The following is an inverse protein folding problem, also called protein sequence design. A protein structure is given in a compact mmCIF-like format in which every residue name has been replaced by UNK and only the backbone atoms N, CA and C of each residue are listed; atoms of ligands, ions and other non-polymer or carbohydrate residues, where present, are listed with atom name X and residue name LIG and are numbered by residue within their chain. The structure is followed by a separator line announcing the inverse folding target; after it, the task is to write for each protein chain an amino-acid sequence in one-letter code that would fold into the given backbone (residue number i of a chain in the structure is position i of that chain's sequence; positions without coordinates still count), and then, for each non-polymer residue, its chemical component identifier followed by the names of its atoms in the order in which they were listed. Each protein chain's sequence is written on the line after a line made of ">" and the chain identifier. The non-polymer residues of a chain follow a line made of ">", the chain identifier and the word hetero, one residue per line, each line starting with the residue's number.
data_IF_919743502470
#
_entry.id   IF_919743502470
#
_cell.length_a   1.000
_cell.length_b   1.000
_cell.length_c   1.000
_cell.angle_alpha   90.00
_cell.angle_beta   90.00
_cell.angle_gamma   90.00
#
_symmetry.space_group_name_H-M   'P 1'
#
loop_
_entity.id
_entity.type
_entity.pdbx_description
1 polymer ?
#
# COMPACT_ATOMS: atom_id res chain seq x y z
N UNK A 1 -20.10 8.36 -24.76
CA UNK A 1 -19.61 7.39 -24.54
C UNK A 1 -18.60 7.72 -25.85
N UNK A 2 -17.54 7.89 -25.40
CA UNK A 2 -16.58 7.97 -26.88
C UNK A 2 -15.47 6.80 -27.49
N UNK A 3 -16.04 5.66 -26.31
CA UNK A 3 -15.22 4.54 -26.16
C UNK A 3 -13.38 4.85 -26.36
N UNK A 4 -13.22 5.80 -25.02
CA UNK A 4 -11.59 5.89 -25.24
C UNK A 4 -11.34 5.89 -23.77
N UNK A 5 -10.28 5.48 -23.07
CA UNK A 5 -9.43 5.08 -22.06
C UNK A 5 -7.75 6.13 -22.49
N UNK A 6 -8.03 7.08 -21.78
CA UNK A 6 -6.14 7.15 -21.35
C UNK A 6 -5.47 6.55 -20.23
N UNK A 7 -4.45 6.38 -20.79
CA UNK A 7 -3.15 6.00 -19.36
C UNK A 7 -2.16 7.11 -19.37
N UNK A 8 -2.45 7.58 -17.98
CA UNK A 8 -1.09 8.84 -17.75
C UNK A 8 0.11 7.52 -17.33
N UNK A 9 1.15 8.39 -18.13
CA UNK A 9 2.30 8.35 -17.59
C UNK A 9 3.09 9.52 -17.04
N UNK A 10 4.56 9.38 -16.13
CA UNK A 10 5.45 10.40 -16.30
C UNK A 10 6.97 10.08 -16.87
N UNK A 11 7.63 10.81 -17.05
CA UNK A 11 8.75 10.39 -17.49
C UNK A 11 9.95 10.28 -16.65
N UNK A 12 10.70 9.39 -16.37
CA UNK A 12 11.91 8.71 -15.70
C UNK A 12 11.05 8.08 -14.53
N UNK A 13 11.87 7.57 -13.49
CA UNK A 13 11.47 6.53 -12.53
C UNK A 13 12.10 4.96 -12.59
N UNK A 14 12.84 4.38 -11.67
CA UNK A 14 13.31 3.34 -12.04
C UNK A 14 12.61 1.74 -12.82
N UNK A 15 11.04 2.26 -12.75
CA UNK A 15 10.46 1.49 -12.87
C UNK A 15 10.04 1.03 -14.78
N UNK A 16 10.68 2.49 -15.29
CA UNK A 16 10.18 2.58 -17.03
C UNK A 16 11.58 2.00 -17.20
N UNK A 17 11.57 1.81 -18.76
CA UNK A 17 12.49 1.62 -19.63
C UNK A 17 12.99 2.49 -21.00
N UNK A 18 13.64 2.11 -21.66
CA UNK A 18 13.98 3.22 -23.02
C UNK A 18 13.02 4.06 -23.86
N UNK A 19 11.82 2.82 -23.71
CA UNK A 19 10.67 3.70 -23.62
C UNK A 19 10.06 4.88 -23.33
N UNK A 20 10.14 4.80 -21.87
CA UNK A 20 9.48 6.24 -21.08
C UNK A 20 8.44 5.08 -20.56
N UNK A 21 8.15 3.60 -20.67
CA UNK A 21 6.57 3.49 -20.39
C UNK A 21 7.10 2.74 -19.11
N UNK A 22 6.18 2.12 -18.11
CA UNK A 22 5.94 0.82 -17.58
C UNK A 22 5.77 -0.14 -17.75
N UNK A 23 6.43 -1.22 -17.85
CA UNK A 23 6.32 -2.64 -18.84
C UNK A 23 5.20 -2.72 -18.58
N UNK A 24 4.07 -2.70 -18.15
CA UNK A 24 2.60 -3.16 -17.64
C UNK A 24 1.60 -1.95 -18.91
N UNK A 25 2.56 -0.78 -18.60
CA UNK A 25 1.32 0.35 -19.71
C UNK A 25 1.23 -0.22 -20.87
N UNK A 26 1.98 -0.20 -21.89
CA UNK A 26 1.43 -0.85 -23.40
C UNK A 26 0.21 -2.40 -23.30
N UNK A 27 1.40 -2.72 -22.73
CA UNK A 27 0.23 -4.40 -22.46
C UNK A 27 -1.17 -3.71 -21.98
N UNK A 28 -1.63 -3.11 -20.83
CA UNK A 28 -2.83 -2.92 -20.84
C UNK A 28 -3.39 -1.80 -22.19
N UNK A 29 -2.77 -0.59 -22.73
CA UNK A 29 -2.97 0.13 -23.89
C UNK A 29 -3.42 -0.89 -25.14
N UNK A 30 -2.74 -1.95 -25.33
CA UNK A 30 -2.96 -3.17 -26.30
C UNK A 30 -3.99 -3.89 -26.09
N UNK A 31 -4.27 -4.14 -24.89
CA UNK A 31 -5.41 -4.84 -24.17
C UNK A 31 -6.98 -4.38 -24.48
N UNK A 32 -6.89 -2.98 -24.24
CA UNK A 32 -8.26 -2.32 -24.18
C UNK A 32 -8.05 -1.69 -25.79
N UNK A 33 -7.23 -1.72 -26.83
CA UNK A 33 -7.69 -1.25 -27.96
C UNK A 33 -8.15 -2.96 -28.85
N UNK A 34 -7.56 -3.97 -28.50
CA UNK A 34 -7.77 -5.40 -29.07
C UNK A 34 -9.29 -5.75 -28.94
N UNK A 35 -9.69 -4.87 -27.62
CA UNK A 35 -11.30 -5.21 -27.23
C UNK A 35 -12.42 -3.83 -28.18
N UNK A 36 -11.48 -3.05 -29.15
CA UNK A 36 -12.13 -2.52 -30.16
C UNK A 36 -12.63 -0.62 -29.51
N UNK A 37 -11.72 -0.59 -28.13
CA UNK A 37 -11.71 0.68 -27.69
C UNK A 37 -10.69 1.67 -27.90
N UNK A 38 -10.79 3.18 -27.89
CA UNK A 38 -9.56 3.39 -28.15
C UNK A 38 -8.62 3.51 -27.32
N UNK A 39 -7.20 3.40 -27.08
CA UNK A 39 -6.73 3.88 -25.63
C UNK A 39 -4.91 4.34 -25.98
N UNK A 40 -4.54 5.48 -25.50
CA UNK A 40 -3.21 6.07 -25.51
C UNK A 40 -2.63 6.18 -24.26
N UNK A 41 -1.35 6.68 -24.24
CA UNK A 41 -0.47 6.86 -23.22
C UNK A 41 -0.23 8.56 -23.53
N UNK A 42 -0.52 9.28 -22.27
CA UNK A 42 -0.17 10.63 -22.40
C UNK A 42 0.81 10.86 -21.33
N UNK A 43 1.77 11.98 -20.98
CA UNK A 43 2.80 11.91 -20.21
C UNK A 43 2.33 13.50 -19.64
N UNK A 44 2.26 13.68 -18.14
CA UNK A 44 2.06 14.30 -17.00
C UNK A 44 3.17 15.08 -16.87
N UNK A 45 3.06 16.31 -17.44
CA UNK A 45 4.26 17.71 -17.00
C UNK A 45 2.96 19.15 -16.36
N UNK A 46 3.74 19.36 -14.95
CA UNK A 46 2.75 20.28 -14.50
C UNK A 46 2.32 21.76 -15.56
N UNK A 47 3.45 21.69 -16.49
CA UNK A 47 3.23 23.29 -17.51
C UNK A 47 2.13 22.75 -18.76
N UNK A 48 1.67 21.40 -18.21
CA UNK A 48 0.78 21.06 -19.89
C UNK A 48 -0.36 20.55 -19.25
N UNK A 49 -0.50 21.02 -17.86
CA UNK A 49 -2.19 20.27 -17.22
C UNK A 49 -2.71 21.16 -17.31
N UNK A 50 -3.09 22.08 -18.23
CA UNK A 50 -3.95 23.02 -18.87
C UNK A 50 -4.18 22.37 -20.12
N UNK A 51 -3.53 21.91 -20.99
CA UNK A 51 -3.70 21.67 -22.12
C UNK A 51 -4.07 19.88 -21.94
N UNK A 52 -3.72 19.25 -21.17
CA UNK A 52 -3.93 17.92 -20.64
C UNK A 52 -5.25 17.72 -20.29
N UNK A 53 -5.92 18.49 -19.02
CA UNK A 53 -7.07 18.71 -19.08
C UNK A 53 -8.15 18.91 -20.33
N UNK A 54 -7.60 20.06 -21.04
CA UNK A 54 -8.94 19.97 -22.20
C UNK A 54 -8.54 18.92 -23.53
N UNK A 55 -7.32 18.11 -23.43
CA UNK A 55 -7.49 17.20 -24.48
C UNK A 55 -8.22 16.14 -23.92
N UNK A 56 -7.59 15.84 -22.79
CA UNK A 56 -8.34 13.77 -22.22
C UNK A 56 -10.12 14.27 -22.07
N UNK A 57 -10.32 15.53 -21.11
CA UNK A 57 -11.81 15.83 -21.04
C UNK A 57 -12.83 15.76 -22.65
N UNK A 58 -12.17 16.37 -23.56
CA UNK A 58 -12.60 16.34 -25.18
C UNK A 58 -12.93 14.80 -25.49
N UNK A 59 -11.59 14.24 -25.22
CA UNK A 59 -11.54 13.26 -26.05
C UNK A 59 -12.03 11.77 -25.45
N UNK A 60 -11.50 11.42 -24.33
CA UNK A 60 -11.54 10.49 -23.09
C UNK A 60 -13.02 10.06 -22.49
N UNK A 61 -13.35 9.14 -22.32
CA UNK A 61 -14.50 8.58 -21.35
C UNK A 61 -14.04 8.62 -19.67
N UNK A 62 -12.68 8.07 -19.51
CA UNK A 62 -11.84 7.24 -18.69
C UNK A 62 -10.57 7.63 -18.65
N UNK A 63 -9.59 7.35 -17.36
CA UNK A 63 -8.22 7.26 -17.27
C UNK A 63 -7.83 5.87 -16.73
N UNK A 64 -6.61 5.94 -16.52
CA UNK A 64 -5.90 5.09 -16.04
C UNK A 64 -4.65 5.45 -15.38
N UNK A 65 -4.27 5.77 -14.03
CA UNK A 65 -2.67 5.94 -13.89
C UNK A 65 -1.82 4.56 -13.69
N UNK A 66 -0.73 4.86 -14.72
CA UNK A 66 0.14 4.32 -14.38
C UNK A 66 1.39 5.63 -13.98
N UNK A 67 1.14 6.04 -12.56
CA UNK A 67 1.96 6.98 -12.27
C UNK A 67 2.43 6.73 -10.96
N UNK A 68 3.89 6.51 -10.30
CA UNK A 68 4.13 6.14 -9.41
C UNK A 68 4.35 7.90 -8.63
N UNK A 69 3.21 7.73 -7.48
CA UNK A 69 3.42 9.46 -6.95
C UNK A 69 4.71 9.80 -6.30
N UNK A 70 6.09 9.42 -6.40
CA UNK A 70 7.45 9.67 -5.74
C UNK A 70 8.12 9.98 -7.32
N UNK A 71 7.20 9.62 -8.27
CA UNK A 71 8.43 9.61 -9.94
C UNK A 71 7.43 11.13 -10.37
N UNK A 72 6.57 11.68 -9.45
CA UNK A 72 5.72 13.03 -10.16
C UNK A 72 6.70 14.44 -10.48
N UNK A 73 6.79 15.39 -11.06
CA UNK A 73 7.79 16.23 -10.90
C UNK A 73 6.93 17.42 -10.66
N UNK A 74 8.01 17.72 -9.23
CA UNK A 74 7.30 18.63 -8.24
C UNK A 74 6.21 18.18 -7.30
N UNK A 75 5.92 17.30 -7.04
CA UNK A 75 5.52 16.24 -5.85
C UNK A 75 3.97 16.22 -6.80
N UNK A 76 3.11 15.57 -5.85
CA UNK A 76 1.82 14.77 -6.17
C UNK A 76 0.75 15.50 -6.70
N UNK A 77 0.68 16.99 -5.80
CA UNK A 77 -0.47 17.97 -5.80
C UNK A 77 -0.98 18.02 -6.95
N UNK A 78 -0.20 18.42 -7.81
CA UNK A 78 -0.92 19.26 -9.45
C UNK A 78 -1.12 18.17 -9.93
N UNK A 79 -0.53 16.74 -10.53
CA UNK A 79 -1.37 15.92 -10.74
C UNK A 79 -2.06 15.24 -10.53
N UNK A 80 -2.35 15.14 -8.86
CA UNK A 80 -3.65 15.00 -8.19
C UNK A 80 -5.12 15.96 -8.60
N UNK A 81 -4.98 17.20 -8.52
CA UNK A 81 -5.43 18.61 -9.04
C UNK A 81 -6.10 18.03 -10.69
N UNK A 82 -5.25 18.00 -11.57
CA UNK A 82 -5.46 17.39 -12.17
C UNK A 82 -6.45 16.12 -12.74
N UNK A 83 -6.46 14.79 -12.04
CA UNK A 83 -7.21 13.83 -12.09
C UNK A 83 -8.36 13.96 -11.38
N UNK A 84 -8.68 14.78 -10.32
CA UNK A 84 -9.65 15.08 -9.53
C UNK A 84 -10.75 16.16 -10.37
N UNK A 85 -9.86 17.53 -11.50
CA UNK A 85 -10.77 18.11 -12.61
C UNK A 85 -11.42 17.12 -13.68
N UNK A 86 -10.37 16.24 -14.01
CA UNK A 86 -11.19 14.87 -14.88
C UNK A 86 -12.22 14.33 -14.47
N UNK A 87 -12.15 13.50 -13.15
CA UNK A 87 -13.16 13.45 -12.91
C UNK A 87 -14.57 14.06 -12.46
N UNK A 88 -14.50 15.50 -12.21
CA UNK A 88 -15.09 16.41 -11.73
C UNK A 88 -16.04 16.61 -13.49
N UNK A 89 -15.10 16.75 -14.51
CA UNK A 89 -15.41 17.05 -15.89
C UNK A 89 -16.76 15.47 -16.17
N UNK A 90 -16.78 14.44 -15.65
CA UNK A 90 -17.39 13.47 -15.68
C UNK A 90 -16.77 11.89 -16.25
N UNK A 91 -15.43 12.44 -16.68
CA UNK A 91 -14.41 11.03 -16.62
C UNK A 91 -14.88 9.97 -15.80
N UNK A 92 -14.32 8.80 -15.79
CA UNK A 92 -14.10 7.42 -15.06
C UNK A 92 -12.71 7.62 -14.42
N UNK A 93 -12.39 7.95 -13.27
CA UNK A 93 -11.18 7.22 -12.88
C UNK A 93 -10.97 5.99 -12.46
N UNK A 94 -9.98 5.27 -12.91
CA UNK A 94 -9.87 4.12 -12.72
C UNK A 94 -8.99 3.57 -11.18
N UNK A 95 -8.70 4.92 -10.75
CA UNK A 95 -8.04 5.14 -9.26
C UNK A 95 -8.23 6.32 -9.14
N UNK A 96 -9.21 7.08 -8.27
CA UNK A 96 -9.36 8.60 -8.26
C UNK A 96 -8.23 9.13 -6.88
N UNK A 97 -7.77 10.17 -6.99
CA UNK A 97 -7.27 10.72 -5.86
C UNK A 97 -7.69 10.49 -4.55
N UNK A 98 -8.96 10.71 -4.47
CA UNK A 98 -9.59 10.04 -3.24
C UNK A 98 -8.99 8.52 -2.74
N UNK A 99 -9.29 7.50 -3.39
CA UNK A 99 -8.80 6.07 -3.75
C UNK A 99 -7.45 5.78 -3.04
N UNK A 100 -6.58 6.67 -3.88
CA UNK A 100 -5.44 6.69 -3.82
C UNK A 100 -4.95 6.92 -2.64
N UNK A 101 -5.32 8.21 -1.89
CA UNK A 101 -5.04 8.30 -0.46
C UNK A 101 -5.59 7.92 0.16
N UNK A 102 -6.86 7.08 0.44
CA UNK A 102 -7.87 6.41 1.27
C UNK A 102 -7.32 5.52 1.39
N UNK A 103 -6.82 4.06 0.44
CA UNK A 103 -6.79 3.18 0.42
C UNK A 103 -5.13 3.07 0.53
N UNK A 104 -4.41 3.76 -0.13
CA UNK A 104 -2.88 3.94 0.09
C UNK A 104 -2.05 4.44 1.28
N UNK A 105 -2.77 4.99 2.29
CA UNK A 105 -2.02 5.83 3.11
C UNK A 105 -2.26 4.61 4.56
N UNK A 106 -1.01 5.05 4.86
CA UNK A 106 -0.79 3.68 6.11
C UNK A 106 -1.74 3.85 7.55
N UNK A 107 -2.46 4.97 7.47
CA UNK A 107 -3.33 5.05 8.50
C UNK A 107 -4.74 4.15 7.84
N UNK A 108 -5.09 3.52 6.91
CA UNK A 108 -5.65 2.72 6.11
C UNK A 108 -5.58 1.35 7.23
N UNK A 109 -5.16 1.03 8.10
CA UNK A 109 -4.96 0.11 9.19
C UNK A 109 -5.51 0.60 10.20
N UNK A 110 -5.48 1.81 10.96
CA UNK A 110 -6.23 2.51 12.18
C UNK A 110 -7.51 2.93 11.64
N UNK A 111 -8.21 2.57 10.34
CA UNK A 111 -9.64 2.95 10.15
C UNK A 111 -9.98 1.46 10.14
N UNK A 112 -9.65 0.46 9.79
CA UNK A 112 -9.82 -0.88 10.25
C UNK A 112 -9.39 -1.52 10.98
N UNK A 113 -9.03 -1.28 12.34
CA UNK A 113 -8.71 -1.86 13.75
C UNK A 113 -9.81 -1.91 14.68
N UNK A 114 -10.77 -1.49 14.07
CA UNK A 114 -12.32 -2.39 14.47
C UNK A 114 -12.87 -3.52 14.05
N UNK A 115 -12.08 -3.99 12.91
CA UNK A 115 -12.37 -5.18 12.46
C UNK A 115 -11.09 -6.41 12.50
N UNK A 116 -11.68 -7.37 12.33
CA UNK A 116 -10.93 -8.99 12.68
C UNK A 116 -9.51 -8.99 11.68
N UNK A 117 -9.54 -7.58 10.77
CA UNK A 117 -8.43 -7.57 9.86
C UNK A 117 -7.21 -7.09 10.45
N UNK A 118 -7.29 -6.16 11.40
CA UNK A 118 -6.33 -5.58 12.29
C UNK A 118 -6.20 -5.37 13.18
N UNK A 119 -5.49 -5.12 14.25
CA UNK A 119 -5.05 -5.76 16.03
C UNK A 119 -5.77 -4.67 16.10
N UNK A 120 -6.81 -4.36 17.49
CA UNK A 120 -7.30 -3.55 17.24
C UNK A 120 -6.36 -1.96 18.42
N UNK A 121 -5.30 -2.47 18.96
CA UNK A 121 -4.23 -1.55 19.17
C UNK A 121 -3.38 -1.11 18.15
N UNK A 122 -3.72 -1.24 16.75
CA UNK A 122 -2.95 -0.45 15.86
C UNK A 122 -3.64 1.19 16.15
N UNK A 123 -2.57 1.94 16.04
CA UNK A 123 -2.63 3.75 16.19
C UNK A 123 -1.87 4.24 14.96
N UNK A 124 -2.43 5.40 14.57
CA UNK A 124 -1.32 6.58 14.03
C UNK A 124 -1.39 8.11 15.01
N UNK A 125 -0.13 8.48 14.75
CA UNK A 125 0.05 9.93 15.77
C UNK A 125 0.27 10.74 14.02
N UNK A 126 -0.16 11.71 14.56
CA UNK A 126 -0.30 12.87 13.50
C UNK A 126 0.54 13.92 13.75
N UNK A 127 0.65 13.76 15.31
CA UNK A 127 1.75 14.61 15.86
C UNK A 127 2.41 14.50 16.83
N UNK A 128 3.92 15.08 17.18
CA UNK A 128 4.55 14.72 17.71
C UNK A 128 4.58 14.26 19.34
N UNK A 129 3.74 15.90 19.79
CA UNK A 129 3.37 15.49 21.37
C UNK A 129 2.55 14.13 21.38
N UNK A 130 1.37 13.87 20.67
CA UNK A 130 0.81 12.59 20.94
C UNK A 130 1.59 11.07 20.79
N UNK A 131 2.40 11.32 19.72
CA UNK A 131 3.41 10.05 19.88
C UNK A 131 4.55 10.27 20.88
N UNK A 132 5.18 10.79 21.60
CA UNK A 132 5.82 10.78 22.50
C UNK A 132 5.28 10.98 23.41
N UNK A 133 3.87 10.98 23.85
CA UNK A 133 2.74 10.81 25.12
C UNK A 133 2.62 9.77 25.13
N UNK A 134 2.75 8.56 23.90
CA UNK A 134 1.71 7.55 24.09
C UNK A 134 2.91 6.40 23.56
N UNK A 135 3.63 6.11 22.58
CA UNK A 135 4.13 5.45 21.96
C UNK A 135 4.98 4.48 23.50
N UNK A 136 5.34 5.21 24.32
CA UNK A 136 6.30 4.57 25.72
C UNK A 136 5.23 3.72 26.42
N UNK A 137 4.25 3.94 26.13
CA UNK A 137 3.07 3.22 26.70
C UNK A 137 2.39 2.21 26.13
N UNK A 138 2.47 2.17 24.27
CA UNK A 138 1.89 1.25 23.25
C UNK A 138 3.55 -0.01 23.67
N UNK A 139 4.61 0.75 23.55
CA UNK A 139 5.66 -0.53 23.63
C UNK A 139 5.56 -1.06 24.68
N UNK A 140 4.99 -1.21 26.06
CA UNK A 140 5.18 -1.84 26.96
C UNK A 140 4.19 -2.69 27.15
N UNK A 141 3.15 -3.14 26.24
CA UNK A 141 2.46 -4.38 25.66
C UNK A 141 3.48 -5.64 24.93
N UNK A 142 4.75 -4.33 24.63
CA UNK A 142 5.49 -5.79 23.61
C UNK A 142 6.16 -4.65 22.80
N UNK A 143 6.74 -5.73 21.81
CA UNK A 143 7.08 -5.32 20.39
C UNK A 143 6.27 -4.91 19.52
N UNK A 144 6.63 -3.41 18.67
CA UNK A 144 5.65 -2.58 18.07
C UNK A 144 6.61 -2.53 16.54
N UNK A 145 5.99 -1.94 15.53
CA UNK A 145 6.21 -1.73 14.12
C UNK A 145 5.94 -0.15 14.19
N UNK A 146 6.42 0.42 13.97
CA UNK A 146 6.22 1.71 13.47
C UNK A 146 6.30 1.97 11.91
N UNK A 147 5.43 2.67 11.00
CA UNK A 147 5.23 2.36 9.64
C UNK A 147 5.05 4.38 9.34
N UNK A 148 6.32 4.95 8.62
CA UNK A 148 5.87 6.13 8.07
C UNK A 148 5.06 6.04 7.02
N UNK A 149 3.80 7.37 6.47
CA UNK A 149 2.97 7.01 5.86
C UNK A 149 3.64 6.82 4.26
N UNK A 150 5.04 7.32 3.90
CA UNK A 150 5.73 7.83 2.58
C UNK A 150 6.75 7.15 2.69
N UNK A 151 6.65 5.50 2.71
CA UNK A 151 7.76 4.84 2.60
C UNK A 151 7.44 3.82 1.23
N UNK A 152 8.33 3.21 0.59
CA UNK A 152 8.41 2.41 -0.48
C UNK A 152 10.00 1.47 0.24
N UNK A 153 9.79 -0.11 -0.51
CA UNK A 153 10.44 -1.08 -0.22
C UNK A 153 11.05 -1.40 1.04
N UNK A 154 10.35 -1.09 2.48
CA UNK A 154 10.58 -1.23 3.75
C UNK A 154 11.07 0.58 4.59
N UNK A 155 11.33 1.47 3.75
CA UNK A 155 11.83 2.58 4.17
C UNK A 155 11.06 3.20 5.55
N UNK A 156 11.44 3.41 6.74
CA UNK A 156 11.04 3.86 7.74
C UNK A 156 9.60 3.17 8.42
N UNK A 157 10.32 1.48 8.06
CA UNK A 157 9.18 0.99 8.85
C UNK A 157 10.18 0.20 9.83
N UNK A 158 9.84 0.27 10.94
CA UNK A 158 10.60 -0.33 11.94
C UNK A 158 10.31 -1.36 13.01
N UNK A 159 10.98 -2.47 13.08
CA UNK A 159 10.99 -3.11 14.31
C UNK A 159 11.17 -2.60 15.51
N UNK A 160 10.62 -2.37 16.35
CA UNK A 160 10.93 -1.59 18.06
C UNK A 160 11.02 -2.82 19.16
N UNK A 161 11.77 -2.99 19.97
CA UNK A 161 11.73 -3.82 20.97
C UNK A 161 12.28 -3.27 21.89
N UNK A 162 12.22 -3.46 23.39
CA UNK A 162 13.47 -3.54 24.27
C UNK A 162 14.56 -4.53 23.77
N UNK A 163 15.56 -3.65 24.27
CA UNK A 163 16.81 -4.51 23.84
C UNK A 163 17.54 -5.71 24.53
N UNK A 164 16.98 -5.05 26.20
CA UNK A 164 17.01 -6.61 27.30
C UNK A 164 15.48 -7.22 26.44
N UNK A 165 15.60 -8.50 26.76
CA UNK A 165 14.90 -10.01 26.63
C UNK A 165 14.11 -9.70 28.37
N UNK A 166 15.13 -9.76 29.57
CA UNK A 166 14.32 -9.74 30.71
C UNK A 166 14.09 -8.82 31.33
N UNK A 167 14.13 -7.38 31.06
CA UNK A 167 13.60 -6.62 31.02
C UNK A 167 12.30 -6.24 30.55
N UNK A 168 12.70 -7.03 29.24
CA UNK A 168 11.02 -6.90 28.45
C UNK A 168 9.96 -7.89 29.22
N UNK A 169 10.52 -9.01 29.40
CA UNK A 169 9.53 -10.11 30.19
C UNK A 169 8.90 -9.38 31.37
N UNK A 170 9.22 -8.44 32.20
CA UNK A 170 9.21 -7.81 33.54
C UNK A 170 8.64 -6.33 33.19
N UNK A 171 8.11 -6.02 32.02
CA UNK A 171 7.31 -5.06 32.05
C UNK A 171 6.31 -5.33 32.21
N UNK A 172 5.19 -4.15 32.95
CA UNK A 172 4.19 -4.34 33.50
C UNK A 172 3.34 -3.30 32.31
N UNK A 173 2.37 -4.31 31.59
CA UNK A 173 1.45 -3.63 30.27
C UNK A 173 1.16 -2.32 30.95
N UNK A 174 1.08 -1.37 30.12
CA UNK A 174 0.33 0.08 30.12
C UNK A 174 0.99 0.92 30.89
N UNK A 175 2.03 0.90 31.82
CA UNK A 175 2.96 1.57 32.10
C UNK A 175 3.97 2.09 31.18
N UNK A 176 3.91 2.86 31.53
CA UNK A 176 5.17 4.08 30.29
C UNK A 176 6.71 4.26 30.43
N UNK A 177 7.03 3.33 29.02
CA UNK A 177 8.87 3.20 29.48
C UNK A 177 9.58 4.39 29.88
N UNK A 178 10.83 4.20 30.86
CA UNK A 178 11.45 5.39 30.57
C UNK A 178 11.86 5.95 29.59
N UNK A 179 12.83 7.39 29.31
CA UNK A 179 12.76 7.69 28.12
C UNK A 179 14.24 6.79 27.93
N UNK A 180 15.39 7.13 28.87
CA UNK A 180 16.36 5.90 28.62
C UNK A 180 16.53 4.48 28.42
N UNK A 181 15.08 3.80 28.60
CA UNK A 181 15.00 2.78 27.84
C UNK A 181 16.12 2.29 26.86
N UNK A 182 16.60 1.53 26.51
CA UNK A 182 17.07 0.91 25.78
C UNK A 182 16.47 -0.28 24.69
N UNK A 183 16.65 0.69 23.55
CA UNK A 183 15.48 -0.34 22.60
C UNK A 183 16.41 -0.69 21.47
N UNK A 184 16.30 -2.29 20.56
CA UNK A 184 16.56 -2.50 19.81
C UNK A 184 15.70 -2.53 18.52
N UNK A 185 16.38 -1.35 17.12
CA UNK A 185 15.13 -1.05 16.56
C UNK A 185 15.80 -1.44 15.24
N UNK A 186 14.99 -2.13 14.81
CA UNK A 186 15.47 -2.94 12.72
C UNK A 186 14.59 -2.44 12.18
N UNK A 187 15.23 -1.58 10.98
CA UNK A 187 14.60 -1.16 9.61
C UNK A 187 14.58 -2.24 8.88
N UNK A 188 13.20 -1.99 8.15
CA UNK A 188 12.84 -3.34 7.17
C UNK A 188 13.58 -3.08 6.02
N UNK A 189 13.87 -1.71 5.67
CA UNK A 189 14.68 -1.29 4.33
C UNK A 189 16.03 -2.19 3.78
N UNK A 190 16.43 -2.69 4.48
CA UNK A 190 17.94 -3.14 4.58
C UNK A 190 18.04 -4.73 6.32
N UNK A 191 17.30 -4.80 7.39
CA UNK A 191 17.34 -5.61 7.87
C UNK A 191 18.37 -5.04 8.84
N UNK A 192 18.99 -3.93 8.91
CA UNK A 192 19.99 -3.25 9.92
C UNK A 192 19.40 -2.94 11.19
N UNK A 193 20.02 -3.18 12.25
CA UNK A 193 19.68 -3.26 13.82
C UNK A 193 20.51 -1.98 14.47
N UNK A 194 19.67 -1.18 15.15
CA UNK A 194 20.15 0.13 15.78
C UNK A 194 20.06 -0.37 17.17
N UNK A 195 20.65 0.42 18.40
CA UNK A 195 20.46 0.55 19.42
C UNK A 195 20.36 1.83 20.18
N UNK A 196 19.27 2.33 20.29
CA UNK A 196 18.86 3.17 20.81
C UNK A 196 18.19 3.75 22.13
N UNK A 197 18.28 4.85 22.71
CA UNK A 197 17.38 5.36 23.77
C UNK A 197 16.17 5.40 23.17
N UNK A 198 14.68 5.27 24.20
CA UNK A 198 13.51 5.62 23.56
C UNK A 198 13.38 6.41 23.29
N UNK A 199 13.79 8.04 24.41
CA UNK A 199 13.34 9.36 23.60
C UNK A 199 13.86 9.45 22.51
N UNK A 200 15.34 9.31 22.17
CA UNK A 200 16.14 9.55 21.13
C UNK A 200 15.60 8.75 19.96
N UNK A 201 14.96 7.82 20.08
CA UNK A 201 14.45 6.84 18.96
C UNK A 201 13.06 7.49 18.10
N UNK A 202 12.43 8.18 19.69
CA UNK A 202 11.26 9.21 19.21
C UNK A 202 11.39 10.58 18.33
N UNK A 203 12.49 11.42 19.02
CA UNK A 203 12.97 12.11 18.97
C UNK A 203 13.37 12.11 17.15
N UNK A 204 14.51 10.85 16.78
CA UNK A 204 14.27 10.64 15.27
C UNK A 204 13.29 10.11 14.20
N UNK A 205 12.03 9.88 15.13
CA UNK A 205 10.83 9.25 14.33
C UNK A 205 9.72 10.54 14.28
N UNK A 206 10.19 11.71 14.41
CA UNK A 206 9.46 12.88 14.47
C UNK A 206 9.42 13.60 12.86
N UNK A 207 10.94 13.35 11.93
CA UNK A 207 10.64 13.15 10.96
C UNK A 207 9.64 12.99 9.67
N UNK A 208 8.96 11.82 10.42
CA UNK A 208 8.20 11.19 10.14
C UNK A 208 6.84 11.49 10.23
N UNK A 209 6.46 12.25 11.06
CA UNK A 209 5.27 13.18 11.36
C UNK A 209 5.33 14.75 11.18
N UNK A 210 6.22 15.11 10.84
CA UNK A 210 6.57 16.69 10.54
C UNK A 210 6.95 16.81 8.79
N UNK A 211 5.58 17.44 8.30
CA UNK A 211 5.24 17.76 6.97
C UNK A 211 3.95 17.28 6.34
N UNK A 212 4.16 17.70 5.17
CA UNK A 212 3.04 17.48 4.54
C UNK A 212 2.32 16.14 4.50
N UNK A 213 1.06 15.14 4.84
CA UNK A 213 0.44 14.00 4.93
C UNK A 213 1.36 13.13 5.78
N UNK A 214 2.16 13.90 6.63
CA UNK A 214 3.01 12.97 7.43
C UNK A 214 2.12 12.27 8.95
N UNK A 215 2.98 11.60 9.23
CA UNK A 215 2.13 10.05 10.19
C UNK A 215 3.14 9.32 10.64
N UNK A 216 2.62 8.62 12.05
CA UNK A 216 3.40 7.10 11.95
C UNK A 216 2.66 6.51 12.47
N UNK A 217 2.30 4.93 11.73
CA UNK A 217 1.76 4.02 11.74
C UNK A 217 2.08 3.31 13.02
N UNK A 218 1.53 2.84 14.53
CA UNK A 218 1.94 1.91 15.36
C UNK A 218 0.96 0.91 15.50
N UNK A 219 1.75 -0.36 15.14
CA UNK A 219 1.06 -1.49 15.17
C UNK A 219 1.86 -2.48 15.83
N UNK A 220 1.54 -3.66 16.59
CA UNK A 220 1.94 -4.95 17.41
C UNK A 220 3.08 -5.44 16.11
N UNK A 221 3.90 -6.08 16.29
CA UNK A 221 4.59 -6.64 15.73
C UNK A 221 3.96 -8.60 15.76
N UNK A 222 4.17 -8.91 14.46
CA UNK A 222 3.61 -10.25 14.08
C UNK A 222 4.61 -10.80 14.02
N UNK A 223 4.51 -12.24 14.69
CA UNK A 223 6.02 -12.66 15.11
C UNK A 223 6.14 -13.74 13.94
N UNK A 224 4.90 -14.41 13.31
CA UNK A 224 5.07 -15.14 12.35
C UNK A 224 5.29 -14.20 10.83
N UNK A 225 5.54 -13.10 10.81
CA UNK A 225 6.35 -12.17 9.20
C UNK A 225 7.29 -13.26 8.79
N UNK A 226 7.88 -14.01 9.90
CA UNK A 226 9.17 -14.93 9.46
C UNK A 226 9.14 -15.71 8.51
N UNK A 227 7.43 -16.37 8.57
CA UNK A 227 6.96 -17.44 7.47
C UNK A 227 6.31 -16.85 6.11
N UNK A 228 6.00 -15.52 6.57
CA UNK A 228 6.02 -14.30 5.17
C UNK A 228 4.97 -13.65 5.09
N UNK A 229 5.12 -12.97 4.07
CA UNK A 229 4.04 -11.81 3.85
C UNK A 229 2.94 -12.36 2.73
N UNK A 230 2.17 -12.20 2.87
CA UNK A 230 0.93 -13.04 1.42
C UNK A 230 0.46 -11.64 0.66
N UNK A 231 0.70 -11.56 -0.14
CA UNK A 231 0.01 -10.23 -1.04
C UNK A 231 -0.55 -10.99 -1.74
N UNK A 232 -1.78 -10.80 -2.04
CA UNK A 232 -3.34 -10.66 -2.80
C UNK A 232 -2.94 -9.53 -4.05
N UNK A 233 -2.67 -10.20 -5.39
CA UNK A 233 -2.88 -8.88 -5.83
C UNK A 233 -4.26 -8.80 -6.90
N UNK A 234 -5.30 -7.69 -6.70
CA UNK A 234 -6.13 -7.84 -7.25
C UNK A 234 -6.99 -7.14 -8.53
N UNK A 235 -7.43 -7.55 -9.89
CA UNK A 235 -7.82 -6.42 -10.52
C UNK A 235 -9.54 -5.95 -10.34
N UNK A 236 -9.80 -5.07 -9.90
CA UNK A 236 -11.19 -4.78 -9.47
C UNK A 236 -11.47 -5.46 -8.36
N UNK A 237 -12.58 -6.38 -8.58
CA UNK A 237 -12.65 -7.14 -7.58
C UNK A 237 -11.97 -8.56 -7.15
N UNK A 238 -11.57 -8.77 -8.51
CA UNK A 238 -11.07 -9.88 -8.92
C UNK A 238 -9.43 -10.21 -8.12
N UNK A 239 -9.23 -11.27 -7.56
CA UNK A 239 -8.07 -12.28 -7.13
C UNK A 239 -7.57 -12.83 -8.46
N UNK A 240 -6.25 -12.13 -8.98
CA UNK A 240 -5.49 -12.94 -9.89
C UNK A 240 -4.49 -13.83 -9.55
N UNK A 241 -3.09 -13.19 -8.45
CA UNK A 241 -2.61 -14.40 -7.66
C UNK A 241 -2.37 -13.90 -6.95
N UNK A 242 -1.42 -14.53 -6.14
CA UNK A 242 -0.83 -14.58 -4.24
C UNK A 242 0.63 -14.56 -4.74
N UNK A 243 1.06 -13.79 -4.06
CA UNK A 243 2.74 -13.56 -3.91
C UNK A 243 2.96 -13.77 -2.10
N UNK A 244 4.07 -15.13 -2.32
CA UNK A 244 4.45 -15.15 -0.75
C UNK A 244 6.19 -14.68 -0.77
N UNK A 245 6.30 -13.62 -0.03
CA UNK A 245 7.33 -12.77 0.27
C UNK A 245 7.93 -13.29 1.43
N UNK A 246 8.94 -14.38 1.60
CA UNK A 246 9.36 -15.03 2.64
C UNK A 246 10.77 -14.30 2.93
N UNK A 247 10.68 -13.58 4.46
CA UNK A 247 11.96 -12.92 4.77
C UNK A 247 13.51 -13.86 4.46
N UNK A 248 14.54 -13.32 4.71
CA UNK A 248 15.50 -13.82 4.71
C UNK A 248 16.06 -14.14 5.61
N UNK A 249 16.46 -15.41 5.92
CA UNK A 249 16.59 -16.71 7.34
C UNK A 249 17.57 -16.25 7.93
N UNK A 250 17.34 -15.97 9.36
CA UNK A 250 18.37 -15.59 10.59
C UNK A 250 18.05 -14.20 10.83
N UNK A 251 19.01 -14.13 11.99
CA UNK A 251 18.48 -13.11 13.23
C UNK A 251 17.11 -12.02 13.18
N UNK A 252 17.59 -10.89 12.91
CA UNK A 252 15.70 -10.14 13.28
C UNK A 252 14.97 -9.45 11.84
N UNK A 253 15.40 -10.66 10.63
CA UNK A 253 14.86 -10.32 9.61
C UNK A 253 13.44 -10.42 9.72
N UNK A 254 12.85 -9.72 8.81
CA UNK A 254 11.43 -9.34 8.96
C UNK A 254 11.19 -8.35 7.84
N UNK A 255 11.76 -8.12 6.82
CA UNK A 255 11.74 -7.39 5.25
C UNK A 255 11.38 -8.27 4.40
N UNK A 256 10.03 -8.21 4.33
CA UNK A 256 9.63 -9.00 2.81
C UNK A 256 9.94 -8.71 1.68
N UNK A 257 11.08 -7.82 1.39
CA UNK A 257 11.67 -6.63 -0.14
C UNK A 257 12.70 -7.99 -0.60
N UNK A 258 12.72 -8.07 -2.07
CA UNK A 258 13.53 -8.62 -2.87
C UNK A 258 14.88 -8.14 -2.05
N UNK A 259 15.21 -6.58 -2.08
CA UNK A 259 16.12 -5.92 -1.79
C UNK A 259 17.30 -6.52 -0.52
N UNK A 260 16.37 -6.58 0.46
CA UNK A 260 16.71 -7.56 1.60
C UNK A 260 16.78 -8.54 1.53
N UNK A 261 16.62 -9.40 0.74
CA UNK A 261 17.09 -10.61 0.64
C UNK A 261 15.79 -11.70 0.53
N UNK A 262 14.57 -11.33 0.78
CA UNK A 262 13.45 -12.03 0.76
C UNK A 262 13.15 -13.01 -0.71
N UNK A 263 12.81 -13.86 -0.72
CA UNK A 263 12.33 -15.07 -1.65
C UNK A 263 10.93 -15.09 -2.04
N UNK A 264 10.66 -14.75 -3.01
CA UNK A 264 9.26 -14.86 -3.82
C UNK A 264 8.77 -16.07 -4.47
N UNK A 265 7.17 -16.18 -4.06
CA UNK A 265 7.00 -17.37 -4.75
C UNK A 265 5.45 -17.07 -5.39
N UNK A 266 5.42 -17.31 -6.61
CA UNK A 266 4.05 -16.82 -7.00
C UNK A 266 3.13 -18.40 -6.88
N UNK A 267 1.69 -18.03 -6.33
CA UNK A 267 1.16 -18.88 -6.21
C UNK A 267 -0.58 -18.91 -7.05
N UNK A 268 -1.12 -19.25 -7.18
CA UNK A 268 -2.54 -19.25 -7.49
C UNK A 268 -3.64 -18.91 -6.30
N UNK A 269 -4.40 -18.26 -6.50
CA UNK A 269 -6.02 -17.96 -5.40
C UNK A 269 -6.26 -19.03 -4.75
N UNK A 270 -6.38 -20.13 -5.37
CA UNK A 270 -7.07 -20.87 -4.72
C UNK A 270 -6.13 -21.90 -3.97
N UNK A 271 -5.42 -21.51 -4.09
CA UNK A 271 -3.91 -22.08 -2.98
C UNK A 271 -3.87 -22.03 -1.58
N UNK A 272 -4.96 -20.79 -1.50
CA UNK A 272 -4.90 -19.72 -0.49
C UNK A 272 -6.50 -19.30 -0.12
N UNK A 273 -7.40 -20.11 -0.91
CA UNK A 273 -8.88 -19.79 -0.82
C UNK A 273 -9.45 -19.29 0.57
N UNK A 274 -9.22 -20.04 1.93
CA UNK A 274 -9.94 -19.27 3.03
C UNK A 274 -8.82 -17.80 3.19
N UNK A 275 -7.89 -17.47 2.82
CA UNK A 275 -7.46 -15.91 2.77
C UNK A 275 -8.65 -15.19 1.87
N UNK A 276 -8.67 -15.51 0.56
CA UNK A 276 -8.96 -15.01 -0.24
C UNK A 276 -10.64 -14.92 -0.21
N UNK A 277 -10.83 -15.82 0.40
CA UNK A 277 -12.71 -15.83 1.38
C UNK A 277 -12.94 -14.99 2.28
N UNK A 278 -11.87 -15.20 3.29
CA UNK A 278 -12.09 -14.05 3.82
C UNK A 278 -12.10 -12.48 4.08
N UNK A 279 -10.82 -12.19 2.67
CA UNK A 279 -11.08 -10.91 2.21
C UNK A 279 -11.96 -10.43 1.61
N UNK A 280 -12.51 -11.63 0.60
CA UNK A 280 -13.93 -10.84 -0.04
C UNK A 280 -14.72 -10.73 0.67
N UNK A 281 -15.08 -11.53 2.00
CA UNK A 281 -16.30 -10.97 2.80
C UNK A 281 -15.96 -9.57 3.56
N UNK A 282 -15.05 -9.32 3.81
CA UNK A 282 -14.49 -8.33 4.26
C UNK A 282 -14.04 -6.65 3.47
N UNK A 283 -14.04 -6.94 2.62
CA UNK A 283 -14.25 -5.96 1.51
C UNK A 283 -15.73 -4.98 1.47
N UNK A 284 -16.59 -5.18 1.61
CA UNK A 284 -17.90 -4.03 2.36
C UNK A 284 -17.16 -3.34 3.33
N UNK A 285 -16.92 -3.62 4.48
CA UNK A 285 -16.00 -3.36 5.53
C UNK A 285 -15.11 -2.03 5.01
N UNK A 286 -14.17 -2.58 4.42
CA UNK A 286 -13.37 -1.92 3.90
C UNK A 286 -13.33 -0.59 3.06
N UNK A 287 -14.57 -0.70 2.13
CA UNK A 287 -15.17 0.06 1.27
C UNK A 287 -15.46 1.28 2.37
N UNK A 288 -16.25 0.58 3.33
CA UNK A 288 -16.98 1.67 4.44
C UNK A 288 -16.51 2.24 4.96
N UNK A 289 -14.91 2.25 5.88
CA UNK A 289 -14.28 2.12 6.60
C UNK A 289 -13.29 3.39 5.20
N UNK A 290 -12.65 3.14 3.89
CA UNK A 290 -11.50 3.47 3.45
C UNK A 290 -12.38 4.51 2.44
N UNK A 291 -13.45 4.87 2.57
CA UNK A 291 -14.75 6.02 2.10
C UNK A 291 -15.35 5.81 0.46
N UNK A 292 -15.31 4.50 0.10
CA UNK A 292 -16.05 4.57 -1.41
C UNK A 292 -16.58 3.05 -1.57
N UNK A 293 -17.64 2.75 -2.26
CA UNK A 293 -17.76 1.57 -2.91
C UNK A 293 -17.09 1.31 -4.22
N UNK A 294 -15.94 2.33 -4.56
CA UNK A 294 -15.05 2.37 -5.58
C UNK A 294 -13.80 1.53 -5.33
N UNK A 295 -13.87 0.12 -5.59
CA UNK A 295 -12.50 -0.95 -5.57
C UNK A 295 -11.23 0.00 -6.31
N UNK A 296 -10.42 0.03 -6.29
CA UNK A 296 -9.51 0.51 -7.36
C UNK A 296 -9.04 -0.28 -8.15
N UNK A 297 -8.95 -0.04 -9.84
CA UNK A 297 -8.69 -1.15 -10.82
C UNK A 297 -7.25 -2.31 -10.74
N UNK A 298 -5.97 -1.58 -9.81
CA UNK A 298 -5.18 -2.54 -9.50
C UNK A 298 -4.58 -2.21 -8.23
N UNK A 299 -4.66 -3.39 -7.59
CA UNK A 299 -4.29 -2.93 -5.72
C UNK A 299 -3.90 -4.48 -5.49
N UNK A 300 -3.54 -4.29 -4.60
CA UNK A 300 -3.00 -5.48 -3.34
C UNK A 300 -3.43 -5.40 -2.04
N UNK A 301 -3.98 -6.60 -1.22
CA UNK A 301 -3.75 -6.24 0.25
C UNK A 301 -2.67 -7.50 0.78
N UNK A 302 -1.88 -6.86 1.31
CA UNK A 302 -0.81 -7.46 1.95
C UNK A 302 -0.82 -7.96 3.63
N UNK A 303 -0.67 -9.58 3.53
CA UNK A 303 -1.05 -9.87 5.01
C UNK A 303 0.26 -10.70 5.62
N UNK A 304 -0.37 -11.19 6.93
CA UNK A 304 0.84 -11.93 7.53
C UNK A 304 0.03 -12.86 8.55
N UNK A 305 0.50 -14.08 8.34
CA UNK A 305 -0.21 -15.11 9.47
C UNK A 305 -0.24 -14.14 11.04
N UNK A 306 -1.43 -15.01 11.61
CA UNK A 306 -1.39 -14.61 13.63
C UNK A 306 -2.05 -16.22 13.44
N UNK A 307 -2.11 -16.39 14.89
CA UNK A 307 -2.93 -17.25 15.16
C UNK A 307 -3.57 -16.62 16.15
N UNK A 308 -5.01 -17.69 16.09
CA UNK A 308 -6.22 -17.16 16.81
C UNK A 308 -5.99 -17.59 18.41
N UNK A 309 -6.11 -16.65 19.33
CA UNK A 309 -5.89 -17.10 20.48
C UNK A 309 -6.60 -17.95 21.24
N UNK A 310 -7.43 -18.21 20.81
CA UNK A 310 -8.97 -19.46 21.27
C UNK A 310 -8.78 -20.54 20.59
N UNK A 311 -8.95 -20.87 19.51
CA UNK A 311 -8.52 -21.78 18.61
C UNK A 311 -7.29 -22.26 18.15
N UNK A 312 -5.96 -21.82 18.20
CA UNK A 312 -5.27 -22.09 17.55
C UNK A 312 -4.73 -22.05 16.21
N UNK A 313 -5.69 -21.41 14.95
CA UNK A 313 -6.04 -22.23 14.04
C UNK A 313 -5.37 -20.63 13.55
N UNK A 314 -4.83 -20.71 12.07
CA UNK A 314 -4.59 -19.66 11.58
C UNK A 314 -5.72 -18.32 11.02
N UNK A 315 -5.02 -17.41 11.26
CA UNK A 315 -5.18 -16.10 10.94
C UNK A 315 -4.62 -15.34 9.87
N UNK A 316 -5.37 -13.82 9.72
CA UNK A 316 -4.57 -13.22 8.88
C UNK A 316 -4.91 -11.84 8.85
N UNK A 317 -3.65 -11.02 9.16
CA UNK A 317 -3.47 -9.81 9.83
C UNK A 317 -3.04 -9.72 8.52
N UNK A 318 -3.77 -8.31 8.14
CA UNK A 318 -4.12 -6.48 7.27
C UNK A 318 -2.95 -5.81 7.76
N UNK A 319 -1.51 -6.31 7.03
CA UNK A 319 -0.13 -5.30 6.91
C UNK A 319 -0.09 -3.68 6.32
N UNK A 320 -0.50 -4.04 4.57
CA UNK A 320 -0.81 -2.94 3.88
C UNK A 320 -1.74 -3.19 2.72
N UNK A 321 -2.32 -1.69 2.23
CA UNK A 321 -3.01 -1.71 0.64
C UNK A 321 -2.15 -1.45 0.00
N UNK A 322 -2.51 -1.29 -1.57
CA UNK A 322 -1.43 -0.84 -2.29
C UNK A 322 -2.43 -0.49 -3.35
N UNK A 323 -2.62 0.69 -3.78
CA UNK A 323 -3.51 0.87 -4.90
C UNK A 323 -2.60 2.00 -6.00
N UNK A 324 -2.09 3.07 -5.52
CA UNK A 324 -1.39 4.10 -6.40
C UNK A 324 -0.69 3.47 -7.82
N UNK A 325 0.06 2.40 -7.64
CA UNK A 325 0.58 2.60 -9.02
C UNK A 325 1.06 0.72 -8.91
N UNK A 326 0.36 0.48 -7.95
CA UNK A 326 0.85 -1.22 -8.03
C UNK A 326 1.38 -2.01 -9.88
N UNK A 327 2.53 -2.87 -9.94
CA UNK A 327 3.11 -3.30 -10.77
C UNK A 327 2.88 -4.80 -11.11
N UNK A 328 2.78 -5.29 -12.27
CA UNK A 328 2.36 -6.97 -12.62
C UNK A 328 3.38 -7.44 -13.69
N UNK A 329 4.55 -6.82 -13.48
CA UNK A 329 5.45 -6.15 -14.97
C UNK A 329 6.07 -7.64 -15.24
N UNK A 330 6.23 -8.86 -14.06
CA UNK A 330 7.03 -10.28 -13.90
C UNK A 330 6.07 -11.55 -15.05
N UNK A 331 4.57 -10.76 -14.91
CA UNK A 331 3.44 -11.85 -15.50
C UNK A 331 2.62 -11.81 -16.31
N UNK A 332 3.38 -11.06 -17.59
CA UNK A 332 2.38 -10.61 -18.42
C UNK A 332 1.67 -11.44 -19.37
N UNK A 333 1.82 -12.57 -19.02
CA UNK A 333 1.57 -14.11 -19.75
C UNK A 333 0.37 -14.50 -18.69
N UNK A 334 0.24 -14.46 -18.00
CA UNK A 334 -1.33 -14.97 -17.04
C UNK A 334 -2.38 -13.76 -17.45
N UNK A 335 -2.40 -13.25 -18.36
CA UNK A 335 -3.81 -12.27 -18.92
C UNK A 335 -4.50 -11.33 -18.16
N UNK A 336 -3.46 -10.62 -17.27
CA UNK A 336 -3.52 -10.15 -16.46
C UNK A 336 -3.94 -8.73 -16.89
N UNK A 337 -3.38 -7.80 -18.07
CA UNK A 337 -3.72 -7.03 -18.92
C UNK A 337 -5.28 -6.74 -19.21
N UNK A 338 -5.82 -8.13 -19.63
CA UNK A 338 -6.54 -7.94 -20.22
C UNK A 338 -8.01 -8.12 -19.70
N UNK A 339 -7.60 -8.73 -18.41
CA UNK A 339 -8.77 -8.41 -16.93
C UNK A 339 -8.61 -6.90 -16.88
N UNK A 340 -7.76 -6.51 -16.93
CA UNK A 340 -7.60 -4.72 -16.30
C UNK A 340 -8.39 -4.17 -17.56
N UNK A 341 -8.23 -4.28 -18.97
CA UNK A 341 -9.25 -3.95 -19.90
C UNK A 341 -10.50 -4.69 -19.98
N UNK A 342 -11.19 -5.52 -19.64
CA UNK A 342 -12.41 -5.67 -19.14
C UNK A 342 -12.72 -4.75 -18.14
N UNK A 343 -12.27 -5.08 -17.02
CA UNK A 343 -12.55 -3.86 -15.74
C UNK A 343 -12.91 -2.70 -16.10
N UNK A 344 -11.78 -2.05 -16.26
CA UNK A 344 -11.91 -0.55 -17.30
C UNK A 344 -13.08 -0.20 -17.92
N UNK A 345 -13.23 -1.08 -19.02
CA UNK A 345 -14.17 -0.78 -20.22
C UNK A 345 -15.59 -1.03 -19.44
N UNK A 346 -15.65 -2.42 -18.74
CA UNK A 346 -17.22 -2.76 -18.06
C UNK A 346 -17.26 -1.42 -17.05
N UNK A 347 -16.25 -0.68 -16.22
CA UNK A 347 -17.02 0.80 -15.39
C UNK A 347 -17.31 1.38 -16.21
N UNK A 348 -16.86 1.77 -17.59
CA UNK A 348 -17.01 2.55 -18.26
C UNK A 348 -18.63 2.44 -19.01
N UNK A 349 -18.63 1.20 -19.59
CA UNK A 349 -19.86 0.88 -19.70
C UNK A 349 -21.09 0.88 -18.82
N UNK A 350 -20.80 0.99 -17.65
CA UNK A 350 -22.26 0.63 -16.45
C UNK A 350 -22.01 2.12 -16.43
N UNK A 351 -21.59 2.95 -16.07
CA UNK A 351 -21.96 4.79 -16.00
C UNK A 351 -22.69 4.99 -17.23
N UNK A 352 -22.90 4.54 -18.48
CA UNK A 352 -23.31 4.57 -19.64
C UNK A 352 -24.51 4.25 -20.19
N UNK A 353 -24.66 3.05 -19.01
CA UNK A 353 -26.02 2.22 -19.18
C UNK A 353 -27.23 2.81 -18.44
#
# INVERSE_FOLDING_TARGET
>A
MKKAIVVFEVEGGSDKYIDGHRKDTMPIVNAIKDKGWHAEVVFFRPEWSEDLFKYVSENFDAYISRVNPGNIPGGEKGYFDLLTRLSEAGLIGMSTPEEMISYGAKDALVKLNKTDLVPSDTAAYYDVETFHNTFPTSLSYGERVLKQNRGSTGSGIWRVRLADEEAAANVTPGTALPLDTKLRCTEAVDNHTEVRELGEFMDFCDQYIVGDNGMLVDMRFMPRIVEGEIRILLVGPHPVFVVHKKPAEGGDAFSATLFSGAKYTYQKPEEWQDLVDMFADARPVIAENLGGDNIPLIWTADFMLADDDETGEDTYVLGEINCSCVGFTSELDMGIQELVAEEAIGRVEAKFA
#
